data_IF_250402986010
#
_entry.id   IF_250402986010
#
_cell.length_a   1.000
_cell.length_b   1.000
_cell.length_c   1.000
_cell.angle_alpha   90.00
_cell.angle_beta   90.00
_cell.angle_gamma   90.00
#
_symmetry.space_group_name_H-M   'P 1'
#
loop_
_entity.id
_entity.type
_entity.pdbx_description
1 polymer ?
#
# COMPACT_ATOMS: atom_id res chain seq x y z
N UNK A 1 24.63 8.49 11.61
CA UNK A 1 24.19 9.07 10.24
C UNK A 1 23.60 10.14 10.83
N UNK A 2 23.51 11.55 10.48
CA UNK A 2 22.70 12.86 10.87
C UNK A 2 21.92 13.08 9.56
N UNK A 3 20.94 12.87 9.10
CA UNK A 3 20.76 13.14 7.62
C UNK A 3 19.31 13.96 8.35
N UNK A 4 19.97 15.54 7.52
CA UNK A 4 19.09 16.62 7.88
C UNK A 4 18.51 16.77 6.55
N UNK A 5 17.06 16.65 6.51
CA UNK A 5 16.65 16.97 5.09
C UNK A 5 16.06 15.82 4.60
N UNK A 6 15.23 15.18 4.11
CA UNK A 6 15.21 13.96 3.48
C UNK A 6 14.37 14.93 1.82
N UNK A 7 14.97 14.60 0.71
CA UNK A 7 14.92 15.04 -0.58
C UNK A 7 14.07 14.19 -1.34
N UNK A 8 13.01 14.14 -2.60
CA UNK A 8 12.92 12.93 -3.54
C UNK A 8 14.01 12.45 -3.90
N UNK A 9 15.45 13.22 -4.14
CA UNK A 9 16.39 12.47 -4.26
C UNK A 9 16.95 10.88 -4.06
N UNK A 10 16.57 11.15 -2.53
CA UNK A 10 16.53 9.77 -1.88
C UNK A 10 15.57 8.36 -1.71
N UNK A 11 14.63 8.97 -2.25
CA UNK A 11 14.17 8.48 -2.81
C UNK A 11 14.10 7.59 -4.44
N UNK A 12 15.17 7.61 -4.61
CA UNK A 12 15.88 7.62 -6.38
C UNK A 12 16.07 5.86 -6.28
N UNK A 13 15.42 4.76 -6.98
CA UNK A 13 15.18 3.11 -6.88
C UNK A 13 16.26 3.38 -8.38
N UNK A 14 17.41 3.14 -8.30
CA UNK A 14 17.93 2.36 -9.56
C UNK A 14 18.48 0.84 -9.46
N UNK A 15 17.71 0.23 -10.36
CA UNK A 15 18.15 -1.02 -11.02
C UNK A 15 19.05 -1.24 -12.06
N UNK A 16 20.10 -2.07 -11.30
CA UNK A 16 20.99 -2.41 -12.35
C UNK A 16 20.68 -4.09 -12.47
N UNK A 17 21.00 -4.24 -14.03
CA UNK A 17 20.84 -5.80 -14.25
C UNK A 17 21.81 -6.32 -13.55
N UNK A 18 21.26 -7.74 -13.33
CA UNK A 18 22.03 -8.87 -12.93
C UNK A 18 23.10 -9.06 -13.54
N UNK A 19 22.83 -9.27 -14.91
CA UNK A 19 23.85 -10.15 -15.55
C UNK A 19 23.92 -8.85 -16.85
N UNK A 20 24.90 -8.00 -17.51
CA UNK A 20 24.39 -7.09 -18.64
C UNK A 20 24.29 -7.80 -19.85
N UNK A 21 24.10 -9.37 -19.88
CA UNK A 21 23.69 -10.43 -21.06
C UNK A 21 22.50 -10.75 -21.17
N UNK A 22 21.86 -10.40 -20.24
CA UNK A 22 20.37 -10.90 -19.78
C UNK A 22 19.31 -10.16 -20.96
N UNK A 23 18.55 -10.93 -21.70
CA UNK A 23 17.61 -10.21 -22.73
C UNK A 23 16.55 -9.32 -21.87
N UNK A 24 16.87 -8.12 -22.57
CA UNK A 24 15.85 -6.48 -22.32
C UNK A 24 14.38 -7.17 -21.21
N UNK A 25 13.36 -8.06 -22.04
CA UNK A 25 12.34 -8.52 -21.30
C UNK A 25 12.40 -8.70 -20.28
N UNK A 26 13.55 -9.76 -19.35
CA UNK A 26 14.47 -9.98 -17.95
C UNK A 26 14.64 -8.88 -17.08
N UNK A 27 15.33 -7.75 -17.81
CA UNK A 27 15.65 -6.64 -17.11
C UNK A 27 14.73 -5.61 -16.78
N UNK A 28 13.00 -5.88 -17.82
CA UNK A 28 12.00 -4.92 -17.06
C UNK A 28 11.39 -5.51 -15.74
N UNK A 29 11.29 -7.47 -16.51
CA UNK A 29 10.48 -7.85 -15.19
C UNK A 29 10.62 -7.52 -13.96
N UNK A 30 11.99 -8.00 -13.54
CA UNK A 30 12.99 -7.60 -12.76
C UNK A 30 13.05 -6.22 -12.32
N UNK A 31 12.73 -5.02 -13.16
CA UNK A 31 12.59 -3.58 -12.70
C UNK A 31 11.30 -3.50 -11.93
N UNK A 32 10.30 -3.57 -13.06
CA UNK A 32 8.82 -3.94 -12.30
C UNK A 32 8.89 -4.77 -11.10
N UNK A 33 9.12 -5.53 -10.65
CA UNK A 33 9.04 -6.13 -9.44
C UNK A 33 9.60 -5.71 -8.26
N UNK A 34 11.23 -4.79 -8.33
CA UNK A 34 11.53 -4.04 -7.45
C UNK A 34 10.44 -2.89 -7.49
N UNK A 35 9.95 -1.85 -8.56
CA UNK A 35 9.23 -1.31 -8.09
C UNK A 35 8.09 -0.84 -7.77
N UNK A 36 7.70 -2.57 -8.09
CA UNK A 36 6.28 -3.17 -6.94
C UNK A 36 6.67 -2.90 -5.81
N UNK A 37 7.76 -4.31 -4.82
CA UNK A 37 8.07 -4.09 -4.10
C UNK A 37 8.04 -2.36 -3.35
N UNK A 38 8.94 -2.01 -4.11
CA UNK A 38 9.43 -0.54 -3.09
C UNK A 38 7.75 -0.06 -2.95
N UNK A 39 7.29 0.32 -4.03
CA UNK A 39 5.25 1.06 -3.96
C UNK A 39 4.72 0.45 -2.28
N UNK A 40 5.04 -0.67 -2.24
CA UNK A 40 4.72 -1.58 -1.05
C UNK A 40 4.98 -1.22 0.16
N UNK A 41 6.18 -0.85 -0.05
CA UNK A 41 7.25 -0.63 1.22
C UNK A 41 7.37 0.89 1.59
N UNK A 42 6.76 1.56 0.56
CA UNK A 42 6.54 3.50 0.71
C UNK A 42 5.21 3.25 1.66
N UNK A 43 4.28 2.34 0.88
CA UNK A 43 2.98 2.23 1.53
C UNK A 43 2.94 1.71 2.93
N UNK A 44 3.52 0.94 3.45
CA UNK A 44 3.61 0.61 4.43
C UNK A 44 4.30 0.71 5.53
N UNK A 45 5.31 1.34 5.50
CA UNK A 45 6.48 1.72 6.00
C UNK A 45 5.97 3.12 6.27
N UNK A 46 5.22 3.87 5.68
CA UNK A 46 4.61 4.79 5.99
C UNK A 46 3.34 5.14 6.74
N UNK A 47 2.52 3.63 6.95
CA UNK A 47 1.96 3.68 7.65
C UNK A 47 0.35 4.56 6.12
N UNK A 48 0.53 4.60 5.09
CA UNK A 48 -0.38 4.83 4.55
C UNK A 48 -0.84 6.49 4.20
N UNK A 49 0.69 7.08 5.05
CA UNK A 49 0.76 8.90 5.12
C UNK A 49 1.40 9.27 3.61
N UNK A 50 2.00 8.14 2.69
CA UNK A 50 2.37 8.60 1.66
C UNK A 50 1.34 8.84 0.51
N UNK A 51 1.17 10.07 -0.17
CA UNK A 51 -0.38 10.07 -1.04
C UNK A 51 1.08 10.13 -2.21
N UNK A 52 0.97 9.49 -3.37
CA UNK A 52 1.77 9.19 -4.68
C UNK A 52 1.86 9.96 -5.71
N UNK A 53 0.66 11.55 -5.38
CA UNK A 53 0.41 12.81 -6.15
C UNK A 53 -0.84 13.09 -5.66
N UNK A 54 -1.42 14.94 -6.01
CA UNK A 54 -2.34 15.18 -6.23
C UNK A 54 -3.09 14.06 -6.82
N UNK A 55 -4.74 13.85 -6.43
CA UNK A 55 -5.05 13.20 -7.59
C UNK A 55 -4.97 13.39 -9.13
N UNK A 56 -4.90 12.70 -9.93
CA UNK A 56 -4.50 12.79 -11.50
C UNK A 56 -5.66 13.03 -12.34
N UNK A 57 -7.08 13.49 -11.36
CA UNK A 57 -8.13 13.54 -11.81
C UNK A 57 -8.43 14.82 -11.47
N UNK A 58 -7.54 15.82 -11.18
CA UNK A 58 -8.42 16.72 -12.01
C UNK A 58 -9.45 16.99 -12.66
N UNK A 59 -10.79 17.26 -11.47
CA UNK A 59 -12.42 17.73 -12.34
C UNK A 59 -12.02 18.80 -13.59
N UNK A 60 -12.13 18.19 -14.44
CA UNK A 60 -12.41 19.31 -15.90
C UNK A 60 -13.66 20.09 -15.73
N UNK A 61 -13.54 21.62 -14.95
CA UNK A 61 -13.99 22.62 -14.51
C UNK A 61 -14.33 23.59 -15.86
N UNK A 62 -15.54 23.52 -16.19
CA UNK A 62 -15.89 24.87 -17.36
C UNK A 62 -15.63 25.97 -16.61
N UNK A 63 -14.31 26.60 -16.89
CA UNK A 63 -14.49 27.84 -16.47
C UNK A 63 -14.93 29.29 -17.72
N UNK A 64 -15.38 30.29 -17.13
CA UNK A 64 -15.57 31.30 -18.02
C UNK A 64 -14.53 31.97 -17.50
N UNK A 65 -13.21 32.49 -18.21
CA UNK A 65 -12.67 33.45 -17.42
C UNK A 65 -13.20 34.81 -18.78
N UNK A 66 -13.25 36.39 -17.89
CA UNK A 66 -13.11 37.19 -18.89
C UNK A 66 -11.52 37.96 -19.18
N UNK A 67 -11.67 38.47 -20.19
CA UNK A 67 -10.14 38.72 -20.78
C UNK A 67 -9.90 40.24 -20.07
N UNK A 68 -8.96 40.55 -19.16
CA UNK A 68 -8.42 41.76 -18.48
C UNK A 68 -8.45 42.80 -19.12
N UNK A 69 -8.47 42.72 -20.51
CA UNK A 69 -8.76 43.60 -21.46
C UNK A 69 -9.67 44.05 -21.90
N UNK A 70 -10.87 43.51 -21.88
CA UNK A 70 -12.09 44.36 -22.24
C UNK A 70 -12.29 44.12 -23.77
N UNK A 71 -12.07 43.59 -24.22
CA UNK A 71 -11.95 43.51 -25.73
C UNK A 71 -12.01 42.91 -26.79
N UNK A 72 -12.35 41.67 -26.22
CA UNK A 72 -12.97 40.28 -27.24
C UNK A 72 -13.51 39.53 -26.03
N UNK A 73 -14.79 38.88 -26.20
CA UNK A 73 -15.42 38.05 -25.06
C UNK A 73 -14.79 36.52 -24.64
N UNK A 74 -15.81 36.14 -23.80
CA UNK A 74 -15.78 35.35 -23.12
C UNK A 74 -14.43 34.27 -23.22
N UNK A 75 -13.79 33.84 -22.61
CA UNK A 75 -12.71 32.87 -22.99
C UNK A 75 -13.20 31.75 -22.06
N UNK A 76 -13.66 30.59 -22.71
CA UNK A 76 -14.13 29.33 -22.08
C UNK A 76 -12.91 28.21 -22.01
N UNK A 77 -12.34 28.25 -21.26
CA UNK A 77 -11.34 27.37 -20.91
C UNK A 77 -11.84 25.78 -20.14
N UNK A 78 -10.94 24.59 -20.28
CA UNK A 78 -11.18 23.55 -19.24
C UNK A 78 -10.35 23.71 -18.08
N UNK A 79 -10.72 23.66 -17.15
CA UNK A 79 -9.65 24.11 -16.01
C UNK A 79 -9.67 23.27 -15.34
N UNK A 80 -8.12 22.73 -15.14
CA UNK A 80 -7.68 21.44 -13.46
C UNK A 80 -8.21 21.92 -12.05
N UNK A 81 -8.92 21.31 -11.90
CA UNK A 81 -9.31 21.35 -10.14
C UNK A 81 -9.06 19.80 -9.30
N UNK A 82 -7.89 19.85 -8.77
CA UNK A 82 -7.66 18.89 -7.62
C UNK A 82 -9.15 18.59 -6.24
N UNK A 83 -9.85 18.15 -6.49
CA UNK A 83 -10.72 18.35 -4.90
C UNK A 83 -9.85 17.78 -4.03
N UNK A 84 -8.84 17.29 -3.88
CA UNK A 84 -7.94 16.38 -2.77
C UNK A 84 -7.83 18.08 -1.67
N UNK A 85 -8.34 17.80 -0.83
CA UNK A 85 -8.08 19.19 0.55
C UNK A 85 -6.99 17.72 1.19
N UNK A 86 -6.06 17.92 0.97
CA UNK A 86 -4.67 18.02 1.87
C UNK A 86 -4.84 18.42 3.21
N UNK A 87 -5.22 17.06 4.30
CA UNK A 87 -5.27 17.28 5.31
C UNK A 87 -3.55 18.25 6.45
N UNK A 88 -3.67 18.40 7.08
CA UNK A 88 -2.05 18.91 7.92
C UNK A 88 -0.74 17.84 7.16
N UNK A 89 -0.48 18.43 6.24
CA UNK A 89 0.73 17.40 5.53
C UNK A 89 2.11 17.68 6.32
N UNK A 90 2.28 16.22 6.98
CA UNK A 90 3.55 16.24 8.26
C UNK A 90 4.97 15.67 7.59
N UNK A 91 5.83 16.22 7.59
CA UNK A 91 7.18 16.15 7.16
C UNK A 91 7.45 14.93 7.01
N UNK A 92 8.35 13.99 6.48
CA UNK A 92 8.82 12.85 6.30
C UNK A 92 9.71 12.82 7.35
N UNK A 93 9.65 12.02 8.60
CA UNK A 93 11.13 11.82 9.41
C UNK A 93 12.22 10.54 8.97
N UNK A 94 13.44 10.67 9.43
CA UNK A 94 14.38 9.61 9.46
C UNK A 94 13.82 8.04 9.63
N UNK A 95 12.97 8.09 10.47
CA UNK A 95 12.47 6.64 11.15
C UNK A 95 11.45 6.37 9.83
N UNK A 96 11.03 6.97 9.07
CA UNK A 96 9.99 6.52 8.30
C UNK A 96 10.89 6.00 7.21
N UNK A 97 11.33 6.74 6.54
CA UNK A 97 12.39 6.25 5.74
C UNK A 97 13.28 5.06 6.15
N UNK A 98 13.78 5.20 7.38
CA UNK A 98 14.07 4.04 7.59
C UNK A 98 13.09 2.73 7.43
N UNK A 99 11.84 2.94 7.97
CA UNK A 99 11.03 1.74 8.28
C UNK A 99 10.50 1.39 6.44
N UNK A 100 10.52 2.38 5.81
CA UNK A 100 10.47 1.51 4.17
C UNK A 100 11.81 0.73 3.78
N UNK A 101 12.59 1.26 4.10
CA UNK A 101 13.83 0.52 3.60
C UNK A 101 14.07 -1.06 4.24
N UNK A 102 13.59 -0.84 5.30
CA UNK A 102 13.48 -1.91 5.99
C UNK A 102 12.05 -3.45 5.59
N UNK A 103 11.31 -2.40 5.23
CA UNK A 103 9.71 -3.31 5.07
C UNK A 103 10.35 -3.55 3.35
N UNK A 104 11.11 -2.74 2.37
CA UNK A 104 11.33 -3.19 1.15
C UNK A 104 12.35 -4.06 1.12
N UNK A 105 13.39 -4.73 2.09
CA UNK A 105 14.03 -4.95 1.93
C UNK A 105 13.48 -6.82 2.54
N UNK A 106 12.27 -6.63 3.22
CA UNK A 106 11.69 -8.29 3.60
C UNK A 106 10.94 -8.44 2.49
N UNK A 107 9.98 -7.75 1.85
CA UNK A 107 8.88 -7.61 0.76
C UNK A 107 9.80 -8.29 -0.61
N UNK A 108 11.04 -7.20 -1.04
CA UNK A 108 11.74 -7.92 -2.02
C UNK A 108 12.43 -9.73 -1.80
N UNK A 109 12.05 -9.91 -0.64
CA UNK A 109 12.58 -11.13 -0.76
C UNK A 109 11.30 -12.65 -0.40
N UNK A 110 10.51 -11.86 -0.44
CA UNK A 110 9.24 -12.36 -0.14
C UNK A 110 8.96 -12.87 -1.67
N UNK A 111 8.32 -14.34 -2.17
CA UNK A 111 8.38 -14.63 -3.29
C UNK A 111 6.41 -15.16 -3.68
N UNK A 112 5.97 -14.51 -2.91
CA UNK A 112 4.51 -14.50 -3.24
C UNK A 112 4.11 -13.38 -3.80
N UNK A 113 3.35 -13.87 -5.17
CA UNK A 113 3.42 -12.72 -6.25
C UNK A 113 1.73 -12.59 -6.30
N UNK A 114 1.09 -13.30 -4.80
CA UNK A 114 -0.36 -13.23 -4.61
C UNK A 114 -0.31 -11.15 -3.96
N UNK A 115 0.55 -11.62 -2.16
CA UNK A 115 0.89 -10.26 -1.90
C UNK A 115 0.99 -9.13 -2.89
N UNK A 116 2.09 -8.93 -3.50
CA UNK A 116 2.48 -8.13 -4.50
C UNK A 116 1.52 -7.78 -5.28
N UNK A 117 1.09 -8.73 -5.99
CA UNK A 117 0.27 -8.87 -7.40
C UNK A 117 -1.34 -8.15 -6.94
N UNK A 118 -1.68 -8.67 -5.82
CA UNK A 118 -3.33 -8.36 -5.35
C UNK A 118 -2.67 -6.80 -4.85
N UNK A 119 -1.85 -6.56 -4.07
CA UNK A 119 -1.57 -5.14 -3.51
C UNK A 119 -1.78 -4.58 -4.71
N UNK A 120 -0.61 -4.23 -5.43
CA UNK A 120 -0.28 -3.35 -6.45
C UNK A 120 -1.49 -3.09 -7.74
N UNK A 121 -2.01 -4.17 -7.82
CA UNK A 121 -3.74 -4.10 -8.47
C UNK A 121 -4.58 -3.23 -7.15
N UNK A 122 -4.67 -3.32 -6.49
CA UNK A 122 -5.42 -2.76 -5.62
C UNK A 122 -5.08 -1.48 -5.59
N UNK A 123 -3.83 -1.05 -5.85
CA UNK A 123 -3.43 0.86 -5.66
C UNK A 123 -3.54 1.12 -7.17
N UNK A 124 -3.80 0.13 -8.44
CA UNK A 124 -3.81 0.33 -9.97
C UNK A 124 -5.51 1.01 -9.80
N UNK A 125 -6.16 -0.09 -9.40
CA UNK A 125 -7.49 0.13 -9.07
C UNK A 125 -8.14 1.55 -8.53
N UNK A 126 -7.42 1.82 -7.39
CA UNK A 126 -8.28 2.86 -6.76
C UNK A 126 -7.66 4.44 -8.03
N UNK A 127 -6.33 4.26 -8.58
CA UNK A 127 -6.19 4.86 -9.22
C UNK A 127 -6.90 5.55 -10.42
N UNK A 128 -7.14 4.37 -11.29
CA UNK A 128 -8.37 3.95 -12.43
C UNK A 128 -9.34 4.44 -11.66
N UNK A 129 -9.95 5.84 -12.55
CA UNK A 129 -11.41 6.52 -12.47
C UNK A 129 -11.64 7.01 -13.72
N UNK A 130 -12.09 5.97 -14.66
CA UNK A 130 -12.84 6.54 -15.91
C UNK A 130 -13.83 6.71 -16.12
N UNK A 131 -14.52 8.02 -16.73
CA UNK A 131 -16.04 7.44 -17.25
C UNK A 131 -17.39 7.12 -15.99
N UNK A 132 -16.98 7.61 -15.13
CA UNK A 132 -17.40 7.41 -13.92
C UNK A 132 -17.27 5.84 -13.43
N UNK A 133 -16.73 5.18 -13.69
CA UNK A 133 -16.61 3.82 -13.44
C UNK A 133 -15.58 3.94 -12.35
N UNK A 134 -16.16 3.03 -11.24
CA UNK A 134 -15.63 2.89 -9.99
C UNK A 134 -14.97 1.69 -9.87
N UNK A 135 -14.20 1.20 -9.38
CA UNK A 135 -13.17 -0.10 -9.31
C UNK A 135 -13.11 -0.22 -7.83
N UNK A 136 -13.79 0.24 -6.96
CA UNK A 136 -14.04 0.12 -5.84
C UNK A 136 -14.21 -1.10 -5.02
N UNK A 137 -15.18 -1.84 -5.45
CA UNK A 137 -15.26 -3.23 -5.14
C UNK A 137 -13.98 -4.23 -5.60
N UNK A 138 -13.53 -4.21 -6.54
CA UNK A 138 -12.20 -4.77 -6.98
C UNK A 138 -10.90 -4.03 -6.13
N UNK A 139 -11.02 -3.07 -6.35
CA UNK A 139 -9.77 -2.65 -5.36
C UNK A 139 -10.07 -3.14 -3.82
N UNK A 140 -10.92 -3.55 -3.30
CA UNK A 140 -11.39 -3.86 -1.79
C UNK A 140 -10.62 -5.04 -1.51
N UNK A 141 -11.28 -6.01 -2.85
CA UNK A 141 -10.88 -7.56 -2.79
C UNK A 141 -9.92 -7.84 -3.20
N UNK A 142 -9.19 -6.74 -3.48
CA UNK A 142 -7.94 -6.78 -3.92
C UNK A 142 -6.87 -6.71 -2.49
N UNK A 143 -7.30 -5.72 -1.87
CA UNK A 143 -6.52 -5.34 -0.73
C UNK A 143 -7.17 -6.83 0.15
N UNK A 144 -8.41 -7.30 0.39
CA UNK A 144 -8.70 -8.45 1.39
C UNK A 144 -8.26 -9.39 1.07
N UNK A 145 -7.91 -9.78 -0.37
CA UNK A 145 -7.13 -11.26 -0.99
C UNK A 145 -5.97 -11.08 -0.24
N UNK A 146 -5.28 -9.58 -0.32
CA UNK A 146 -3.94 -9.66 -0.08
C UNK A 146 -3.62 -9.84 1.82
N UNK A 147 -4.68 -9.15 2.41
CA UNK A 147 -4.95 -9.53 3.90
C UNK A 147 -5.00 -10.75 3.88
N UNK A 148 -5.71 -11.76 3.33
CA UNK A 148 -6.07 -12.88 3.74
C UNK A 148 -4.71 -13.37 3.58
N UNK A 149 -4.34 -13.32 2.53
CA UNK A 149 -2.76 -14.30 1.61
C UNK A 149 -1.83 -14.31 3.08
N UNK A 150 -1.78 -12.77 3.62
CA UNK A 150 -0.66 -12.44 4.12
C UNK A 150 -0.98 -13.23 5.63
N UNK A 151 -2.00 -13.20 6.52
CA UNK A 151 -2.17 -13.80 7.44
C UNK A 151 -2.43 -15.35 7.35
N UNK A 152 -2.59 -16.00 6.29
CA UNK A 152 -2.83 -17.16 6.14
C UNK A 152 -0.72 -17.91 6.30
N UNK A 153 -0.07 -17.39 5.25
CA UNK A 153 1.21 -17.71 5.12
C UNK A 153 2.30 -17.28 6.03
N UNK A 154 2.43 -15.96 6.32
CA UNK A 154 2.98 -15.65 7.33
C UNK A 154 2.80 -15.78 8.82
N UNK A 155 1.97 -15.24 8.72
CA UNK A 155 1.33 -15.85 10.54
C UNK A 155 0.76 -17.23 11.37
N UNK A 156 0.35 -17.74 10.23
CA UNK A 156 -0.40 -18.64 10.69
C UNK A 156 0.25 -19.82 9.92
N UNK A 157 0.71 -19.58 8.96
CA UNK A 157 1.89 -20.64 8.17
C UNK A 157 1.41 -21.47 7.35
N UNK A 158 0.09 -21.54 6.83
CA UNK A 158 -1.24 -22.50 6.33
C UNK A 158 -0.90 -22.10 4.94
N UNK A 159 -1.75 -22.95 4.15
CA UNK A 159 -1.68 -23.14 2.87
C UNK A 159 -3.09 -22.17 2.54
N UNK A 160 -4.22 -22.74 3.15
CA UNK A 160 -5.17 -22.31 3.13
C UNK A 160 -5.99 -21.73 4.57
N UNK A 161 -7.16 -21.05 4.96
CA UNK A 161 -7.94 -21.30 6.09
C UNK A 161 -9.21 -21.52 5.84
N UNK A 162 -9.51 -22.26 7.12
CA UNK A 162 -10.35 -23.71 7.37
C UNK A 162 -12.10 -22.65 7.18
N UNK A 163 -11.59 -22.07 8.89
CA UNK A 163 -12.69 -21.38 9.06
C UNK A 163 -12.26 -19.45 9.04
N UNK A 164 -12.42 -18.97 7.70
CA UNK A 164 -11.79 -17.63 7.43
C UNK A 164 -11.90 -17.02 8.65
N UNK A 165 -13.32 -16.40 8.77
CA UNK A 165 -13.17 -15.32 9.91
C UNK A 165 -12.58 -15.68 11.40
N UNK A 166 -12.29 -16.78 11.93
CA UNK A 166 -11.97 -17.72 13.37
C UNK A 166 -10.12 -17.83 13.17
N UNK A 167 -10.28 -18.17 12.01
CA UNK A 167 -8.18 -17.73 11.64
C UNK A 167 -7.53 -16.79 11.08
N UNK A 168 -8.79 -15.85 10.46
CA UNK A 168 -8.07 -14.30 10.57
C UNK A 168 -8.04 -13.38 12.27
N UNK A 169 -8.96 -14.05 12.72
CA UNK A 169 -8.80 -13.41 14.18
C UNK A 169 -7.62 -14.06 14.97
N UNK A 170 -7.37 -15.27 14.95
CA UNK A 170 -6.44 -15.83 15.67
C UNK A 170 -5.16 -15.33 14.81
N UNK A 171 -5.34 -15.06 13.65
CA UNK A 171 -3.89 -14.36 13.29
C UNK A 171 -3.70 -13.43 13.80
N UNK A 172 -4.59 -12.27 13.34
CA UNK A 172 -4.75 -10.71 14.25
C UNK A 172 -4.27 -10.48 16.05
N UNK A 173 -4.70 -11.78 16.51
CA UNK A 173 -4.47 -11.83 17.73
C UNK A 173 -3.06 -12.57 18.45
N UNK A 174 -2.30 -12.94 17.71
CA UNK A 174 -0.88 -13.15 17.46
C UNK A 174 0.28 -12.00 17.25
N UNK A 175 -0.23 -10.75 16.58
CA UNK A 175 0.27 -9.57 15.75
C UNK A 175 0.12 -8.53 16.98
N UNK A 176 -1.02 -8.41 17.07
CA UNK A 176 -1.28 -7.23 18.10
C UNK A 176 -1.88 -7.23 19.30
N UNK A 177 -2.24 -8.65 20.23
CA UNK A 177 -2.70 -8.66 21.27
C UNK A 177 -3.96 -7.22 21.59
N UNK A 178 -4.90 -6.76 20.65
CA UNK A 178 -5.55 -5.52 20.72
C UNK A 178 -6.80 -6.33 19.96
N UNK A 179 -7.96 -5.84 21.05
CA UNK A 179 -9.31 -6.03 20.72
C UNK A 179 -9.54 -4.65 20.09
N UNK A 180 -9.41 -4.11 19.94
CA UNK A 180 -9.87 -2.71 19.12
C UNK A 180 -9.72 -3.34 17.30
N UNK A 181 -8.16 -3.51 17.28
CA UNK A 181 -7.96 -4.22 15.89
C UNK A 181 -8.68 -5.43 15.04
N UNK A 182 -9.28 -6.16 16.44
CA UNK A 182 -10.11 -7.69 16.29
C UNK A 182 -11.57 -6.91 15.75
N UNK A 183 -11.89 -5.70 16.38
CA UNK A 183 -13.14 -5.01 16.10
C UNK A 183 -13.25 -4.38 14.96
N UNK A 184 -12.52 -3.85 14.58
CA UNK A 184 -12.03 -3.29 13.36
C UNK A 184 -12.19 -4.20 12.26
N UNK A 185 -11.42 -5.25 12.08
CA UNK A 185 -11.22 -6.56 11.09
C UNK A 185 -12.76 -6.70 10.89
N UNK A 186 -13.58 -7.04 12.50
CA UNK A 186 -15.35 -7.58 12.25
C UNK A 186 -15.80 -6.74 11.06
N UNK A 187 -15.73 -5.01 11.39
CA UNK A 187 -16.32 -4.21 10.35
C UNK A 187 -15.81 -4.70 8.86
N UNK A 188 -14.63 -4.49 8.72
CA UNK A 188 -13.98 -4.64 7.28
C UNK A 188 -14.73 -6.32 6.55
N UNK A 189 -14.60 -7.29 7.56
CA UNK A 189 -15.34 -8.62 7.64
C UNK A 189 -16.82 -8.44 6.84
N UNK A 190 -17.50 -7.74 7.61
CA UNK A 190 -19.27 -7.38 7.40
C UNK A 190 -18.84 -6.95 5.67
N UNK A 191 -18.41 -6.15 5.39
CA UNK A 191 -18.35 -4.97 4.31
C UNK A 191 -18.25 -6.75 3.32
N UNK A 192 -17.57 -7.47 3.12
CA UNK A 192 -16.58 -8.57 2.39
C UNK A 192 -17.74 -9.82 2.23
N UNK A 193 -18.33 -10.00 3.21
CA UNK A 193 -19.18 -10.99 3.35
C UNK A 193 -20.77 -10.67 3.12
N UNK A 194 -20.83 -9.13 2.60
CA UNK A 194 -21.90 -8.36 2.25
C UNK A 194 -22.01 -8.64 0.55
N UNK A 195 -20.65 -8.60 0.09
CA UNK A 195 -19.95 -9.02 -1.53
C UNK A 195 -20.13 -10.14 -1.90
N UNK A 196 -20.41 -10.83 -1.32
CA UNK A 196 -20.37 -12.65 -1.90
C UNK A 196 -21.83 -12.75 -2.43
N UNK A 197 -21.47 -13.60 -3.69
CA UNK A 197 -22.36 -13.87 -5.08
C UNK A 197 -23.72 -14.53 -4.43
N UNK A 198 -23.60 -15.11 -3.41
CA UNK A 198 -24.81 -15.95 -2.36
C UNK A 198 -25.41 -15.01 -1.26
N UNK A 199 -25.12 -13.89 -1.61
CA UNK A 199 -25.93 -13.08 -0.69
C UNK A 199 -27.22 -12.75 -0.86
N UNK A 200 -28.23 -13.06 -0.41
CA UNK A 200 -30.15 -12.63 -0.67
C UNK A 200 -30.36 -10.78 -0.58
N UNK A 201 -29.18 -10.24 -0.66
CA UNK A 201 -29.22 -8.93 -0.28
C UNK A 201 -28.84 -8.42 -1.55
N UNK A 202 -29.64 -7.07 -2.43
CA UNK A 202 -28.55 -6.97 -3.38
C UNK A 202 -27.30 -5.78 -3.07
N UNK A 203 -26.07 -6.20 -3.57
CA UNK A 203 -25.05 -6.17 -3.28
C UNK A 203 -24.62 -4.56 -3.35
N UNK A 204 -24.48 -4.10 -1.77
CA UNK A 204 -24.24 -2.69 -1.85
C UNK A 204 -22.61 -1.76 -2.69
N UNK A 205 -23.09 -0.87 -3.09
CA UNK A 205 -21.75 0.10 -3.28
C UNK A 205 -21.11 0.24 -1.97
N UNK A 206 -19.70 0.00 -2.41
CA UNK A 206 -18.67 0.00 -1.76
C UNK A 206 -18.10 1.90 -2.11
N UNK A 207 -18.39 2.58 -0.45
CA UNK A 207 -17.47 3.39 -0.68
C UNK A 207 -15.83 3.77 -0.75
N UNK A 208 -15.38 4.77 -1.15
CA UNK A 208 -13.76 4.40 -1.36
C UNK A 208 -13.24 4.50 0.57
N UNK A 209 -14.30 5.38 1.19
CA UNK A 209 -13.48 5.23 2.43
C UNK A 209 -13.42 3.95 2.85
N UNK A 210 -14.54 2.61 2.50
CA UNK A 210 -14.36 1.69 2.86
C UNK A 210 -12.90 0.59 1.98
N UNK A 211 -12.58 1.56 1.62
CA UNK A 211 -11.54 0.31 0.20
C UNK A 211 -9.82 0.88 1.09
N UNK A 212 -9.98 2.63 1.39
CA UNK A 212 -8.81 3.18 2.15
C UNK A 212 -8.89 2.20 3.66
N UNK A 213 -9.98 1.81 4.48
CA UNK A 213 -9.66 1.64 5.61
C UNK A 213 -9.33 -0.39 5.26
N UNK A 214 -9.33 -1.29 4.14
CA UNK A 214 -8.88 -2.27 4.12
C UNK A 214 -7.55 -2.11 3.88
N UNK A 215 -7.02 -0.92 3.37
CA UNK A 215 -5.63 -0.89 2.88
C UNK A 215 -5.06 -0.21 4.01
N UNK A 216 -5.18 0.64 4.62
CA UNK A 216 -5.12 0.95 6.30
C UNK A 216 -4.83 -0.17 6.67
N UNK A 217 -6.07 -0.51 6.47
CA UNK A 217 -6.03 -1.83 7.73
C UNK A 217 -4.75 -3.29 7.34
N UNK A 218 -4.26 -2.85 5.93
CA UNK A 218 -3.64 -3.63 5.89
C UNK A 218 -2.30 -3.73 6.09
N UNK A 219 -1.99 -2.14 5.72
CA UNK A 219 -0.19 -1.89 5.97
C UNK A 219 -0.02 -1.91 7.09
N UNK A 220 -0.95 -1.52 8.64
CA UNK A 220 -0.90 -0.98 9.97
C UNK A 220 -0.33 -2.65 9.97
N UNK A 221 -0.71 -4.12 9.59
CA UNK A 221 -0.67 -5.49 9.83
C UNK A 221 0.67 -5.71 9.30
N UNK A 222 0.83 -5.27 8.27
CA UNK A 222 2.42 -5.78 7.62
C UNK A 222 3.23 -5.12 8.24
N UNK A 223 3.30 -3.83 8.45
CA UNK A 223 4.11 -3.08 9.09
C UNK A 223 4.49 -4.06 10.51
N UNK A 224 3.50 -3.85 11.26
CA UNK A 224 3.87 -4.57 12.37
C UNK A 224 4.54 -5.41 12.51
N UNK A 225 4.00 -6.78 11.78
CA UNK A 225 4.68 -8.02 11.55
C UNK A 225 6.14 -7.78 10.81
N UNK A 226 6.18 -7.04 9.69
CA UNK A 226 8.16 -6.67 9.30
C UNK A 226 9.05 -6.09 10.03
N UNK A 227 7.87 -5.06 11.43
CA UNK A 227 8.70 -4.36 11.93
C UNK A 227 9.14 -5.35 13.19
N UNK A 228 8.53 -6.51 13.64
CA UNK A 228 8.76 -7.93 14.35
C UNK A 228 10.13 -8.07 13.82
N UNK A 229 9.47 -9.10 12.52
CA UNK A 229 10.70 -9.49 12.00
C UNK A 229 11.94 -8.82 11.98
N UNK A 230 12.53 -7.27 11.12
CA UNK A 230 13.14 -6.62 11.04
C UNK A 230 14.10 -6.23 12.66
N UNK A 231 13.21 -6.45 13.98
CA UNK A 231 13.78 -5.97 15.08
C UNK A 231 14.14 -7.00 15.60
N UNK A 232 13.63 -8.61 15.84
CA UNK A 232 14.24 -9.58 15.35
C UNK A 232 15.81 -10.47 15.04
N UNK A 233 15.81 -9.55 13.66
CA UNK A 233 17.03 -10.14 12.43
C UNK A 233 18.13 -9.00 13.04
N UNK A 234 17.80 -7.84 13.65
CA UNK A 234 18.82 -6.81 13.87
C UNK A 234 19.72 -7.32 15.08
N UNK A 235 18.71 -7.62 16.22
CA UNK A 235 18.91 -8.11 17.65
C UNK A 235 19.97 -9.79 17.57
N UNK A 236 19.69 -10.64 16.39
CA UNK A 236 20.55 -11.45 16.44
C UNK A 236 21.72 -11.57 15.29
N UNK A 237 21.68 -10.33 14.33
CA UNK A 237 23.52 -9.69 13.98
C UNK A 237 24.24 -9.19 14.93
N UNK A 238 23.47 -8.47 15.93
CA UNK A 238 24.14 -8.14 17.12
C UNK A 238 24.64 -9.00 18.21
N UNK A 239 24.26 -9.81 18.54
CA UNK A 239 24.70 -10.90 19.22
C UNK A 239 25.47 -12.35 18.46
N UNK A 240 25.53 -12.37 17.09
CA UNK A 240 26.75 -12.77 16.43
C UNK A 240 27.77 -12.02 16.18
N UNK A 241 27.86 -11.13 15.91
CA UNK A 241 28.67 -9.50 16.55
C UNK A 241 29.71 -9.56 17.79
N UNK A 242 29.09 -10.12 18.75
CA UNK A 242 29.12 -9.85 20.32
C UNK A 242 30.17 -11.89 20.42
N UNK A 243 29.49 -12.18 20.04
CA UNK A 243 30.17 -13.87 19.51
C UNK A 243 31.34 -13.96 19.18
N UNK A 244 31.59 -13.14 17.72
CA UNK A 244 32.47 -13.53 17.03
C UNK A 244 34.05 -12.48 17.52
N UNK A 245 33.69 -11.69 18.31
CA UNK A 245 34.75 -10.61 18.92
C UNK A 245 35.67 -10.96 19.56
N UNK A 246 36.18 -12.40 20.00
CA UNK A 246 37.46 -12.68 20.75
C UNK A 246 37.88 -13.63 19.93
N UNK A 247 39.50 -12.98 19.63
CA UNK A 247 40.08 -13.17 19.56
C UNK A 247 41.50 -12.32 20.15
#
# INVERSE_FOLDING_TARGET
MRVHKVSEREFTLSVRPRHPENPEFEQLAEAHQVILCFLIALNVGSLGAFAWAEEPWVRPVFAVTEDMEGTRGYRAAIVAQSPMQHGELTELKEADVYSVVLVFGIVARERTSVLTGEYARGLLLLRMNFAELNFRREAFMCFYRAFEHFIASRILKVSKLGNELKDLQRGLRRITQSQEIIDEFRSIYTIRSSQAAHSQVKQREITLEEVLKVKVFLDIVMHTEFKHEANAEMLARRLREQAGGEV
#
